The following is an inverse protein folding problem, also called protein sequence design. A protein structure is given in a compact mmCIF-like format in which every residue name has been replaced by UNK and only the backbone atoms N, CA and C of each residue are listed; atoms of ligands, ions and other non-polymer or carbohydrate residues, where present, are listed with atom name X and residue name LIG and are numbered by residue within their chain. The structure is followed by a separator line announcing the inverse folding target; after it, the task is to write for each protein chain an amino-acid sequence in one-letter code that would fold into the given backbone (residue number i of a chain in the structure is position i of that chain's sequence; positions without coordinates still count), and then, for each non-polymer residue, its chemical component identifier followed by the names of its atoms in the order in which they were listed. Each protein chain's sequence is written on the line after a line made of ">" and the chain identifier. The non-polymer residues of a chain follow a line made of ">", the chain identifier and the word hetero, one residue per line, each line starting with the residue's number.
data_IF_317707353105
#
_entry.id   IF_317707353105
#
_cell.length_a   1.000
_cell.length_b   1.000
_cell.length_c   1.000
_cell.angle_alpha   90.00
_cell.angle_beta   90.00
_cell.angle_gamma   90.00
#
_symmetry.space_group_name_H-M   'P 1'
#
loop_
_entity.id
_entity.type
_entity.pdbx_description
1 polymer ?
#
# COMPACT_ATOMS: atom_id res chain seq x y z
N UNK A 1 36.72 -40.95 -13.35
CA UNK A 1 37.63 -40.84 -12.38
C UNK A 1 37.47 -39.31 -11.61
N UNK A 2 37.57 -38.74 -10.46
CA UNK A 2 37.13 -38.06 -9.84
C UNK A 2 38.04 -36.52 -9.97
N UNK A 3 38.04 -35.33 -9.42
CA UNK A 3 38.89 -34.95 -9.21
C UNK A 3 37.70 -33.40 -9.08
N UNK A 4 37.75 -32.93 -7.42
CA UNK A 4 37.14 -31.79 -6.50
C UNK A 4 38.33 -30.86 -6.26
N UNK A 5 38.15 -29.83 -6.96
CA UNK A 5 38.53 -28.47 -5.65
C UNK A 5 38.22 -27.32 -6.21
N UNK A 6 37.91 -26.45 -5.55
CA UNK A 6 38.18 -25.58 -4.50
C UNK A 6 37.34 -24.26 -4.56
N UNK A 7 36.43 -23.61 -3.91
CA UNK A 7 35.98 -22.60 -3.57
C UNK A 7 37.18 -21.51 -3.76
N UNK A 8 36.80 -20.70 -4.18
CA UNK A 8 37.09 -19.27 -3.34
C UNK A 8 36.01 -18.09 -3.95
N UNK A 9 36.06 -17.56 -2.76
CA UNK A 9 35.00 -16.15 -2.88
C UNK A 9 35.77 -15.20 -3.14
N UNK A 10 35.64 -13.86 -4.24
CA UNK A 10 36.15 -12.71 -4.21
C UNK A 10 35.26 -11.76 -4.25
N UNK A 11 35.48 -11.05 -3.31
CA UNK A 11 34.88 -10.04 -2.81
C UNK A 11 35.82 -9.05 -3.49
N UNK A 12 35.21 -7.74 -4.78
CA UNK A 12 35.95 -7.35 -5.28
C UNK A 12 35.15 -5.90 -4.61
N UNK A 13 35.73 -5.27 -3.33
CA UNK A 13 36.13 -4.09 -3.10
C UNK A 13 36.51 -3.06 -4.23
N UNK A 14 35.76 -2.35 -4.73
CA UNK A 14 36.12 -1.23 -5.46
C UNK A 14 35.61 0.21 -4.51
N UNK A 15 37.06 0.72 -4.36
CA UNK A 15 37.30 2.25 -3.80
C UNK A 15 37.78 2.79 -5.03
N UNK A 16 37.06 3.70 -5.40
CA UNK A 16 37.41 5.08 -6.05
C UNK A 16 37.16 6.23 -5.39
N UNK A 17 38.62 7.30 -5.29
CA UNK A 17 38.80 8.43 -4.65
C UNK A 17 38.34 9.72 -5.36
N UNK A 18 37.12 10.37 -4.90
CA UNK A 18 37.35 11.68 -5.57
C UNK A 18 37.95 12.34 -6.72
N UNK A 19 36.95 13.40 -7.29
CA UNK A 19 37.15 14.36 -8.36
C UNK A 19 36.21 15.55 -8.00
N UNK A 20 37.42 16.89 -7.29
CA UNK A 20 37.05 17.89 -6.95
C UNK A 20 36.23 18.84 -7.73
N UNK A 21 34.94 19.20 -7.95
CA UNK A 21 34.54 20.37 -8.55
C UNK A 21 33.70 21.69 -7.56
N UNK A 22 34.68 22.65 -7.11
CA UNK A 22 34.48 23.86 -6.75
C UNK A 22 33.99 24.66 -7.72
N UNK A 23 32.94 24.98 -7.86
CA UNK A 23 31.58 26.19 -7.92
C UNK A 23 30.34 25.89 -8.03
N UNK A 24 29.51 26.77 -6.84
CA UNK A 24 28.44 27.07 -7.47
C UNK A 24 27.90 27.17 -5.32
N UNK A 25 28.18 28.75 -4.95
CA UNK A 25 27.55 29.07 -3.92
C UNK A 25 26.04 29.03 -3.58
N UNK A 26 26.20 28.00 -3.11
CA UNK A 26 24.92 27.59 -2.51
C UNK A 26 25.00 28.04 -0.33
N UNK A 27 24.52 28.61 -0.12
CA UNK A 27 24.29 29.33 0.95
C UNK A 27 24.72 28.06 1.98
N UNK A 28 25.73 27.36 3.00
CA UNK A 28 25.62 26.26 3.41
C UNK A 28 24.92 26.56 4.82
N UNK A 29 23.72 26.08 4.49
CA UNK A 29 22.74 25.46 5.75
C UNK A 29 23.63 24.61 6.48
N UNK A 30 24.36 24.92 7.48
CA UNK A 30 25.36 23.96 8.51
C UNK A 30 24.24 22.86 8.35
N UNK A 31 25.39 21.46 8.72
CA UNK A 31 24.33 20.26 8.79
C UNK A 31 23.53 20.42 9.85
N UNK A 32 22.73 19.81 9.95
CA UNK A 32 21.83 19.86 11.17
C UNK A 32 22.52 19.03 11.86
N UNK A 33 23.43 19.65 12.66
CA UNK A 33 23.77 18.51 14.03
C UNK A 33 23.14 18.62 15.01
N UNK A 34 21.95 17.29 15.14
CA UNK A 34 21.09 17.10 16.06
C UNK A 34 21.35 17.21 17.63
N UNK A 35 21.73 18.27 18.10
CA UNK A 35 21.76 18.98 19.41
C UNK A 35 20.98 18.30 19.66
N UNK A 36 20.77 17.05 21.05
CA UNK A 36 20.27 16.46 21.74
C UNK A 36 19.14 15.65 21.43
N UNK A 37 19.51 14.48 21.70
CA UNK A 37 18.49 13.44 21.97
C UNK A 37 16.86 13.84 21.59
N UNK A 38 16.70 13.77 19.85
CA UNK A 38 15.22 13.99 19.22
C UNK A 38 14.20 13.17 19.29
N UNK A 39 14.51 12.16 19.79
CA UNK A 39 13.73 11.00 19.57
C UNK A 39 13.96 10.24 21.22
N UNK A 40 12.94 10.44 22.19
CA UNK A 40 12.47 9.55 23.66
C UNK A 40 11.90 8.43 23.57
N UNK A 41 12.19 7.07 23.73
CA UNK A 41 11.32 6.09 23.98
C UNK A 41 11.03 6.10 25.13
N UNK A 42 9.90 5.54 25.42
CA UNK A 42 9.34 5.35 26.97
C UNK A 42 9.53 3.42 26.88
N UNK A 43 9.86 3.12 28.15
CA UNK A 43 9.80 1.78 28.04
C UNK A 43 8.78 0.36 27.62
N UNK A 44 9.17 -0.24 26.53
CA UNK A 44 8.14 -1.08 26.04
C UNK A 44 7.24 -1.63 27.32
N UNK A 45 6.42 -2.16 27.07
CA UNK A 45 5.32 -3.22 28.09
C UNK A 45 5.06 -4.51 27.13
N UNK A 46 5.04 -5.74 27.25
CA UNK A 46 4.24 -7.23 26.79
C UNK A 46 2.89 -7.03 26.71
N UNK A 47 2.23 -7.24 25.72
CA UNK A 47 0.93 -7.19 25.22
C UNK A 47 0.62 -8.41 24.76
N UNK A 48 1.16 -9.01 24.46
CA UNK A 48 1.53 -10.82 23.94
C UNK A 48 2.54 -11.36 23.55
N UNK A 49 2.60 -12.60 23.65
CA UNK A 49 4.10 -13.25 23.32
C UNK A 49 4.33 -12.31 22.06
N UNK A 50 5.54 -12.11 21.61
CA UNK A 50 6.15 -11.85 20.35
C UNK A 50 5.34 -9.96 20.14
N UNK A 51 5.15 -9.35 20.93
CA UNK A 51 4.45 -8.21 20.30
C UNK A 51 4.66 -7.32 21.71
N UNK A 52 4.79 -5.88 21.77
CA UNK A 52 5.41 -5.69 22.69
C UNK A 52 4.67 -3.46 22.23
N UNK A 53 4.12 -2.91 23.34
CA UNK A 53 3.83 -1.98 22.92
C UNK A 53 4.50 -0.60 23.60
N UNK A 54 5.35 0.40 23.21
CA UNK A 54 5.56 1.62 23.69
C UNK A 54 4.98 2.80 23.12
N UNK A 55 5.52 3.58 24.15
CA UNK A 55 5.51 5.21 23.17
C UNK A 55 6.80 5.43 22.84
N UNK A 56 7.25 6.75 22.11
CA UNK A 56 7.70 7.87 21.99
C UNK A 56 7.27 9.61 21.58
N UNK A 57 8.41 10.05 22.26
CA UNK A 57 7.96 11.72 21.56
C UNK A 57 9.11 11.86 20.79
N UNK A 58 9.23 12.51 19.40
CA UNK A 58 9.93 13.18 19.01
C UNK A 58 10.10 14.76 18.88
N UNK A 59 10.84 15.39 18.94
CA UNK A 59 11.31 16.76 19.15
C UNK A 59 11.87 17.43 17.49
N UNK A 60 10.69 17.78 16.64
CA UNK A 60 11.32 18.64 15.81
C UNK A 60 11.10 20.08 15.57
N UNK A 61 11.66 20.86 14.48
CA UNK A 61 11.52 22.49 14.78
C UNK A 61 9.84 22.88 14.84
N UNK A 62 8.66 22.23 14.25
CA UNK A 62 7.34 22.46 14.28
C UNK A 62 6.68 21.94 15.27
N UNK A 63 7.36 21.43 16.30
CA UNK A 63 7.38 21.18 17.66
C UNK A 63 7.18 19.73 18.04
N UNK A 64 6.37 19.20 19.26
CA UNK A 64 6.60 17.92 19.49
C UNK A 64 5.81 16.63 19.06
N UNK A 65 6.21 15.25 18.64
CA UNK A 65 5.48 14.33 18.05
C UNK A 65 5.15 13.53 19.45
N UNK A 66 4.11 13.15 19.26
CA UNK A 66 3.84 11.72 20.10
C UNK A 66 3.39 10.53 19.31
N UNK A 67 4.22 9.60 19.50
CA UNK A 67 4.02 8.24 18.82
C UNK A 67 3.55 7.07 19.68
N UNK A 68 2.68 6.17 18.87
CA UNK A 68 2.44 5.40 19.38
C UNK A 68 3.13 4.25 18.46
N UNK A 69 3.97 2.94 19.54
CA UNK A 69 4.51 1.99 18.63
C UNK A 69 4.19 0.37 19.28
N UNK A 70 3.63 -0.77 18.15
CA UNK A 70 3.45 -1.80 18.12
C UNK A 70 5.01 -2.80 18.04
N UNK A 71 5.47 -3.15 18.56
CA UNK A 71 6.94 -3.99 17.73
C UNK A 71 6.44 -5.65 18.07
N UNK A 72 6.39 -6.31 16.47
CA UNK A 72 6.11 -7.81 16.17
C UNK A 72 7.21 -8.06 15.90
N UNK A 73 7.33 -9.09 16.93
CA UNK A 73 8.24 -10.28 16.63
C UNK A 73 7.93 -11.35 15.39
N UNK A 74 7.99 -11.15 13.80
CA UNK A 74 7.76 -12.19 13.11
C UNK A 74 8.80 -13.29 13.26
N UNK A 75 9.45 -13.47 13.84
CA UNK A 75 9.97 -15.07 14.18
C UNK A 75 9.51 -16.03 15.07
N UNK A 76 8.70 -15.06 16.20
CA UNK A 76 8.00 -16.43 17.19
C UNK A 76 6.72 -16.61 16.36
N UNK A 77 6.76 -18.14 16.28
CA UNK A 77 5.81 -18.59 15.63
C UNK A 77 4.50 -18.00 15.86
N UNK A 78 3.91 -18.01 16.97
CA UNK A 78 2.83 -17.66 17.87
C UNK A 78 1.96 -15.98 17.25
N UNK A 79 2.85 -16.03 16.23
CA UNK A 79 2.42 -14.52 15.80
C UNK A 79 2.08 -14.12 14.50
N UNK A 80 1.07 -13.47 13.70
CA UNK A 80 0.90 -13.22 12.49
C UNK A 80 0.54 -12.20 12.39
N UNK A 81 0.68 -11.44 11.46
CA UNK A 81 0.16 -10.50 10.41
C UNK A 81 -0.61 -10.04 9.34
N UNK A 82 -1.67 -9.79 8.87
CA UNK A 82 -2.50 -10.12 7.71
C UNK A 82 -3.52 -8.34 7.44
N UNK A 83 -4.13 -8.31 6.98
CA UNK A 83 -4.87 -7.42 6.28
C UNK A 83 -5.99 -7.70 7.25
N UNK A 84 -6.19 -6.64 8.21
CA UNK A 84 -7.53 -6.04 8.72
C UNK A 84 -8.64 -5.14 7.75
N UNK A 85 -9.93 -6.00 7.30
CA UNK A 85 -10.99 -5.52 6.02
C UNK A 85 -12.24 -6.30 6.61
N UNK A 86 -13.29 -5.27 5.92
CA UNK A 86 -15.07 -5.19 6.54
C UNK A 86 -15.46 -6.28 6.06
N UNK A 87 -14.85 -7.51 5.09
CA UNK A 87 -15.09 -8.43 4.26
C UNK A 87 -15.11 -8.39 2.93
N UNK A 88 -16.20 -7.20 2.38
CA UNK A 88 -15.79 -7.05 0.99
C UNK A 88 -15.03 -5.47 0.95
N UNK A 89 -14.60 -5.40 -0.58
CA UNK A 89 -13.77 -4.19 -0.76
C UNK A 89 -14.23 -2.92 -1.04
N UNK A 90 -15.52 -2.61 -1.28
CA UNK A 90 -16.57 -1.45 -1.46
C UNK A 90 -17.01 -1.14 0.20
N UNK A 91 -16.32 -1.50 1.21
CA UNK A 91 -16.80 -0.93 2.75
C UNK A 91 -15.52 -0.25 3.40
N UNK A 92 -15.82 0.14 4.56
CA UNK A 92 -14.78 0.87 5.55
C UNK A 92 -15.51 0.39 7.10
N UNK A 93 -14.21 0.29 8.03
CA UNK A 93 -15.09 0.43 9.44
C UNK A 93 -13.56 0.85 10.39
N UNK A 94 -14.12 1.69 11.16
CA UNK A 94 -13.34 2.04 12.16
C UNK A 94 -12.27 0.66 12.63
N UNK A 95 -10.70 0.91 13.12
CA UNK A 95 -9.98 -0.42 13.00
C UNK A 95 -10.23 -1.07 14.29
N UNK A 96 -10.59 -0.09 15.12
CA UNK A 96 -10.84 -0.47 16.85
C UNK A 96 -11.92 -2.36 16.32
N UNK A 97 -12.84 -1.86 15.51
CA UNK A 97 -14.20 -2.67 15.34
C UNK A 97 -13.37 -3.83 14.16
N UNK A 98 -12.82 -3.60 13.52
CA UNK A 98 -11.72 -4.38 12.39
C UNK A 98 -11.15 -5.36 13.55
N UNK A 99 -10.21 -5.01 14.38
CA UNK A 99 -9.32 -5.48 15.14
C UNK A 99 -10.45 -6.39 15.89
N UNK A 100 -11.37 -5.43 16.74
CA UNK A 100 -11.87 -6.71 17.66
C UNK A 100 -12.91 -7.93 17.20
N UNK A 101 -13.22 -8.16 15.87
CA UNK A 101 -13.97 -9.09 15.05
C UNK A 101 -12.65 -9.73 14.65
N UNK A 102 -11.88 -9.33 14.83
CA UNK A 102 -10.47 -10.57 14.63
C UNK A 102 -10.26 -11.13 16.05
N UNK A 103 -9.95 -10.83 16.73
CA UNK A 103 -9.24 -10.61 18.31
C UNK A 103 -7.71 -10.10 18.42
N UNK A 104 -7.73 -9.67 17.58
CA UNK A 104 -6.52 -9.04 17.64
C UNK A 104 -5.61 -7.93 18.23
N UNK A 105 -4.56 -8.81 18.45
CA UNK A 105 -3.69 -7.63 19.68
C UNK A 105 -3.33 -6.32 19.60
N UNK A 106 -3.11 -5.80 18.22
CA UNK A 106 -2.86 -4.80 17.92
C UNK A 106 -3.58 -4.11 16.20
N UNK A 107 -3.74 -3.03 16.08
CA UNK A 107 -4.09 -2.52 14.60
C UNK A 107 -3.95 -1.11 14.41
N UNK A 108 -3.40 -0.91 13.39
CA UNK A 108 -2.95 0.44 12.54
C UNK A 108 -3.99 0.48 11.34
N UNK A 109 -4.26 1.74 11.23
CA UNK A 109 -5.00 2.26 9.95
C UNK A 109 -3.89 1.94 8.44
N UNK A 110 -3.97 1.27 7.43
CA UNK A 110 -3.32 1.14 5.89
C UNK A 110 -3.59 1.98 5.42
N UNK A 111 -3.94 1.69 4.18
CA UNK A 111 -3.96 2.57 2.80
C UNK A 111 -4.79 3.69 3.11
N UNK A 112 -4.69 4.57 2.07
CA UNK A 112 -5.48 5.41 1.59
C UNK A 112 -6.90 4.90 1.34
N UNK A 113 -8.09 5.42 0.91
CA UNK A 113 -9.15 5.05 0.37
C UNK A 113 -10.39 6.35 -0.21
N UNK A 114 -11.28 5.58 -0.83
CA UNK A 114 -12.32 6.45 -1.48
C UNK A 114 -13.49 6.98 -0.35
N UNK A 115 -13.21 7.92 0.39
CA UNK A 115 -13.64 8.24 1.69
C UNK A 115 -14.30 9.39 1.94
N UNK A 116 -14.45 10.36 0.85
CA UNK A 116 -15.09 11.41 0.06
C UNK A 116 -14.91 11.36 -1.18
N UNK A 117 -16.34 12.06 -1.52
CA UNK A 117 -16.50 12.21 -3.01
C UNK A 117 -17.48 13.75 -3.43
N UNK A 118 -16.80 15.07 -3.76
CA UNK A 118 -17.46 15.88 -4.09
C UNK A 118 -16.92 16.35 -5.29
N UNK A 119 -15.98 15.66 -5.93
CA UNK A 119 -15.58 15.80 -7.38
C UNK A 119 -16.89 15.27 -8.82
N UNK A 120 -17.92 14.54 -7.94
CA UNK A 120 -18.48 14.09 -9.01
C UNK A 120 -20.40 14.06 -8.31
N UNK A 121 -20.72 14.74 -8.63
CA UNK A 121 -22.17 15.21 -8.59
C UNK A 121 -22.88 13.88 -8.79
N UNK A 122 -23.43 13.17 -7.13
CA UNK A 122 -24.59 11.93 -7.56
C UNK A 122 -23.61 10.63 -7.30
N UNK A 123 -22.10 10.62 -7.29
CA UNK A 123 -21.57 9.85 -6.88
C UNK A 123 -21.43 9.72 -5.63
N UNK A 124 -21.40 7.81 -5.23
CA UNK A 124 -21.56 7.37 -3.56
C UNK A 124 -19.85 7.36 -3.67
N UNK A 125 -19.83 7.62 -2.64
CA UNK A 125 -18.53 7.07 -1.63
C UNK A 125 -18.15 5.67 -1.27
N UNK A 126 -17.61 5.06 -2.15
CA UNK A 126 -17.31 3.76 -2.29
C UNK A 126 -16.54 2.72 -0.76
N UNK A 127 -15.39 3.94 0.02
CA UNK A 127 -14.55 2.96 0.71
C UNK A 127 -14.10 2.21 0.52
N UNK A 128 -13.49 2.04 -0.66
CA UNK A 128 -12.48 1.10 -1.24
C UNK A 128 -11.33 1.50 -1.68
N UNK A 129 -10.00 0.92 -0.77
CA UNK A 129 -8.88 1.07 -0.89
C UNK A 129 -8.11 1.62 -2.19
N UNK A 130 -6.83 2.20 -2.35
CA UNK A 130 -6.57 2.44 -3.44
C UNK A 130 -5.48 1.42 -4.24
N UNK A 131 -4.88 1.15 -3.05
CA UNK A 131 -3.88 -0.06 -3.77
C UNK A 131 -4.85 -1.24 -3.78
N UNK A 132 -3.73 -2.63 -3.98
CA UNK A 132 -4.06 -3.77 -4.21
C UNK A 132 -4.20 -4.01 -2.61
N UNK A 133 -5.28 -5.15 -2.86
CA UNK A 133 -5.14 -6.08 -1.68
C UNK A 133 -5.02 -7.36 -1.61
N UNK A 134 -4.23 -8.45 -0.56
CA UNK A 134 -3.99 -9.56 -0.46
C UNK A 134 -4.84 -9.73 0.86
N UNK A 135 -5.28 -10.89 1.56
CA UNK A 135 -5.80 -11.05 2.40
C UNK A 135 -6.02 -12.52 2.82
N UNK A 136 -4.96 -13.09 3.85
CA UNK A 136 -5.21 -14.55 4.00
C UNK A 136 -4.67 -15.39 2.83
N UNK A 137 -3.78 -14.83 1.93
CA UNK A 137 -3.27 -15.20 0.79
C UNK A 137 -4.35 -15.38 -0.60
N UNK A 138 -5.30 -14.86 -0.37
CA UNK A 138 -6.70 -14.24 -1.45
C UNK A 138 -6.54 -12.79 -2.07
N UNK A 139 -6.18 -12.65 -3.70
CA UNK A 139 -6.09 -11.77 -4.29
C UNK A 139 -7.68 -10.86 -4.30
N UNK A 140 -8.01 -9.93 -3.19
CA UNK A 140 -9.22 -8.62 -3.27
C UNK A 140 -9.49 -7.56 -4.32
N UNK A 141 -8.09 -6.95 -4.47
CA UNK A 141 -8.21 -5.81 -5.59
C UNK A 141 -6.73 -5.53 -6.01
N UNK A 142 -6.89 -4.56 -7.29
CA UNK A 142 -5.22 -4.20 -7.46
C UNK A 142 -5.65 -2.82 -7.51
N UNK A 143 -4.60 -2.15 -8.00
CA UNK A 143 -4.41 -0.94 -7.49
C UNK A 143 -5.26 -0.20 -8.55
N UNK A 144 -5.48 0.98 -8.26
CA UNK A 144 -6.48 2.32 -8.92
C UNK A 144 -5.44 3.25 -9.66
N UNK A 145 -5.11 3.50 -10.98
CA UNK A 145 -4.49 4.67 -11.42
C UNK A 145 -3.75 5.86 -10.75
N UNK A 146 -2.67 6.18 -10.45
CA UNK A 146 -2.07 7.24 -9.75
C UNK A 146 -2.57 8.31 -9.88
N UNK A 147 -3.45 8.63 -10.54
CA UNK A 147 -3.82 10.15 -11.10
C UNK A 147 -5.30 9.91 -10.59
N UNK A 148 -5.55 8.27 -10.28
CA UNK A 148 -7.27 8.83 -9.08
C UNK A 148 -7.34 8.16 -7.51
N UNK A 149 -5.96 8.48 -7.13
CA UNK A 149 -6.03 7.67 -5.22
C UNK A 149 -6.49 9.20 -4.68
N UNK A 150 -6.62 8.60 -3.80
CA UNK A 150 -6.95 9.81 -2.22
C UNK A 150 -5.27 9.63 -1.97
N UNK A 151 -5.40 10.84 -0.95
CA UNK A 151 -3.95 11.45 -0.03
C UNK A 151 -3.15 12.50 -1.31
N UNK A 152 -1.80 12.81 -0.74
CA UNK A 152 -0.78 13.90 -1.12
C UNK A 152 -0.56 13.56 -2.16
N UNK A 153 0.17 13.88 -3.36
CA UNK A 153 1.12 13.82 -3.99
C UNK A 153 2.12 12.36 -3.65
N UNK A 154 1.92 11.72 -4.76
CA UNK A 154 3.06 10.34 -4.78
C UNK A 154 4.82 11.12 -4.71
N UNK A 155 5.95 10.46 -3.70
CA UNK A 155 6.99 11.11 -3.99
C UNK A 155 7.52 10.25 -5.57
N UNK A 156 8.63 11.12 -5.68
CA UNK A 156 9.11 10.25 -7.53
C UNK A 156 9.32 8.97 -7.15
N UNK A 157 8.79 8.04 -7.97
CA UNK A 157 9.48 6.71 -8.10
C UNK A 157 8.07 5.88 -7.33
N UNK A 158 7.68 6.35 -6.30
CA UNK A 158 6.38 5.51 -5.56
C UNK A 158 5.20 5.16 -6.43
N UNK A 159 4.27 4.77 -6.57
CA UNK A 159 2.91 4.23 -7.21
C UNK A 159 1.87 3.71 -6.48
N UNK A 160 0.67 3.47 -6.63
CA UNK A 160 -0.12 3.05 -5.67
C UNK A 160 -0.50 1.59 -6.06
N UNK A 161 0.82 0.44 -6.79
CA UNK A 161 0.86 -0.65 -6.67
C UNK A 161 2.14 -0.95 -5.34
N UNK A 162 2.71 -0.09 -5.21
CA UNK A 162 3.60 -0.39 -3.78
C UNK A 162 3.08 -0.47 -2.56
N UNK A 163 3.48 -1.56 -1.77
CA UNK A 163 3.33 -2.42 -0.77
C UNK A 163 4.02 -3.28 -0.04
N UNK A 164 3.30 -2.71 1.75
CA UNK A 164 4.23 -3.29 2.90
C UNK A 164 3.04 -4.69 2.98
N UNK A 165 3.94 -6.19 2.72
CA UNK A 165 3.35 -7.27 2.73
C UNK A 165 4.35 -7.59 3.82
N UNK A 166 3.62 -9.08 4.47
CA UNK A 166 4.64 -10.29 5.49
C UNK A 166 4.02 -11.71 4.55
N UNK A 167 4.97 -12.42 3.73
CA UNK A 167 4.46 -13.31 3.21
C UNK A 167 5.22 -14.89 4.15
N UNK A 168 4.46 -15.80 3.63
CA UNK A 168 4.34 -17.13 4.40
C UNK A 168 5.91 -17.70 5.06
N UNK A 169 6.53 -17.04 4.87
CA UNK A 169 8.24 -17.05 5.21
C UNK A 169 8.53 -16.04 6.63
N UNK A 170 7.03 -15.46 7.20
CA UNK A 170 7.02 -14.53 8.08
C UNK A 170 8.23 -13.15 8.19
N UNK A 171 8.40 -12.82 6.64
CA UNK A 171 9.11 -11.66 6.69
C UNK A 171 8.13 -10.50 5.73
N UNK A 172 8.77 -9.50 6.70
CA UNK A 172 8.21 -7.94 6.46
C UNK A 172 8.61 -7.85 4.46
N UNK A 173 8.12 -6.90 3.43
CA UNK A 173 8.73 -6.90 2.72
C UNK A 173 8.26 -5.46 1.98
N UNK A 174 9.18 -4.26 1.74
CA UNK A 174 8.55 -3.30 0.57
C UNK A 174 8.50 -4.28 -0.81
N UNK A 175 7.60 -3.81 -1.43
CA UNK A 175 7.26 -4.96 -2.71
C UNK A 175 6.29 -4.01 -3.66
N UNK A 176 6.25 -4.67 -4.93
CA UNK A 176 5.08 -3.85 -5.88
C UNK A 176 3.93 -5.08 -6.10
N UNK A 177 2.77 -5.03 -6.40
CA UNK A 177 2.06 -5.58 -6.72
C UNK A 177 0.94 -5.49 -7.93
N UNK A 178 1.30 -6.01 -9.28
CA UNK A 178 0.54 -5.86 -10.48
C UNK A 178 -0.78 -6.78 -10.65
N UNK A 179 -1.39 -6.12 -11.26
CA UNK A 179 -2.31 -7.27 -12.19
C UNK A 179 -1.74 -7.89 -13.37
N UNK A 180 -2.48 -8.98 -13.60
CA UNK A 180 -2.16 -9.89 -14.90
C UNK A 180 -3.20 -10.44 -15.01
N UNK A 181 -4.50 -10.46 -16.06
CA UNK A 181 -5.35 -10.96 -16.53
C UNK A 181 -5.87 -10.91 -17.77
N UNK A 182 -6.77 -11.58 -18.44
CA UNK A 182 -7.60 -11.31 -19.48
C UNK A 182 -9.30 -11.76 -19.02
N UNK A 183 -9.70 -11.15 -20.26
CA UNK A 183 -11.03 -11.46 -20.33
C UNK A 183 -11.04 -12.36 -22.01
N UNK A 184 -11.70 -13.51 -21.78
CA UNK A 184 -11.51 -14.23 -22.89
C UNK A 184 -12.99 -14.33 -23.89
N UNK A 185 -12.80 -13.83 -25.02
CA UNK A 185 -13.80 -13.67 -26.04
C UNK A 185 -14.14 -14.34 -27.23
N UNK A 186 -14.82 -14.83 -27.93
CA UNK A 186 -14.29 -15.53 -28.83
C UNK A 186 -13.61 -14.39 -30.00
N UNK A 187 -13.25 -14.04 -29.77
CA UNK A 187 -12.39 -12.79 -31.11
C UNK A 187 -10.96 -12.92 -30.43
N UNK A 188 -10.41 -13.52 -29.26
CA UNK A 188 -9.59 -13.58 -28.54
C UNK A 188 -9.81 -12.90 -27.51
N UNK A 189 -8.30 -12.97 -26.62
CA UNK A 189 -8.38 -12.53 -24.90
C UNK A 189 -8.23 -10.53 -25.27
N UNK A 190 -8.71 -10.22 -24.50
CA UNK A 190 -8.16 -8.58 -23.86
C UNK A 190 -7.76 -8.78 -22.83
N UNK A 191 -7.24 -7.99 -22.12
CA UNK A 191 -6.44 -7.42 -20.90
C UNK A 191 -7.32 -7.03 -20.16
N UNK A 192 -6.94 -7.87 -18.87
CA UNK A 192 -8.02 -7.40 -17.60
C UNK A 192 -6.91 -6.02 -16.93
N UNK A 193 -7.78 -5.11 -16.80
CA UNK A 193 -6.90 -3.84 -16.55
C UNK A 193 -7.09 -3.40 -14.96
N UNK A 194 -8.44 -4.11 -13.98
CA UNK A 194 -8.66 -3.73 -13.03
C UNK A 194 -9.37 -5.18 -12.35
N UNK A 195 -9.43 -5.33 -11.08
CA UNK A 195 -9.81 -6.00 -10.39
C UNK A 195 -10.34 -5.56 -9.00
N UNK A 196 -11.78 -5.01 -8.96
CA UNK A 196 -12.77 -4.88 -7.78
C UNK A 196 -12.36 -3.28 -7.24
N UNK A 197 -12.54 -2.18 -8.64
CA UNK A 197 -11.48 -1.31 -8.49
C UNK A 197 -12.50 0.18 -8.27
N UNK A 198 -12.63 1.28 -7.03
CA UNK A 198 -13.34 2.09 -7.38
C UNK A 198 -12.77 3.19 -8.57
N UNK A 199 -11.66 3.26 -8.96
CA UNK A 199 -11.68 3.99 -10.32
C UNK A 199 -10.66 2.47 -11.61
N UNK A 200 -11.92 2.60 -12.75
CA UNK A 200 -10.86 1.81 -13.56
C UNK A 200 -9.73 2.40 -14.72
N UNK A 201 -8.84 2.63 -15.14
CA UNK A 201 -7.90 2.90 -15.97
C UNK A 201 -8.66 3.15 -17.03
N UNK A 202 -8.79 4.35 -18.01
CA UNK A 202 -9.14 4.72 -19.19
C UNK A 202 -8.99 3.60 -20.08
N UNK A 203 -9.94 3.34 -20.95
CA UNK A 203 -10.06 2.24 -21.88
C UNK A 203 -9.71 1.12 -21.44
N UNK A 204 -9.62 0.70 -20.23
CA UNK A 204 -9.86 -0.40 -19.35
C UNK A 204 -10.87 -1.24 -19.45
N UNK A 205 -10.27 -2.56 -18.98
CA UNK A 205 -11.83 -3.48 -18.41
C UNK A 205 -11.36 -4.04 -17.19
N UNK A 206 -12.32 -4.08 -16.49
CA UNK A 206 -12.66 -3.81 -15.14
C UNK A 206 -13.37 -5.50 -14.86
N UNK A 207 -13.04 -6.39 -13.72
CA UNK A 207 -13.85 -7.17 -13.26
C UNK A 207 -14.37 -7.08 -11.68
N UNK A 208 -15.53 -7.09 -11.70
CA UNK A 208 -16.33 -7.09 -10.45
C UNK A 208 -16.81 -8.28 -9.71
N UNK A 209 -16.20 -8.78 -8.67
CA UNK A 209 -16.03 -10.11 -8.45
C UNK A 209 -17.42 -9.94 -6.92
N UNK A 210 -17.82 -10.97 -6.21
CA UNK A 210 -18.95 -10.63 -5.54
C UNK A 210 -18.38 -10.01 -3.91
N UNK A 211 -16.42 -10.00 -4.06
CA UNK A 211 -15.64 -9.47 -2.75
C UNK A 211 -16.01 -8.04 -3.14
N UNK A 212 -16.70 -7.33 -3.96
CA UNK A 212 -16.62 -5.59 -3.67
C UNK A 212 -17.36 -5.42 -3.29
N UNK A 213 -19.30 -6.14 -2.87
CA UNK A 213 -20.08 -6.29 -1.91
C UNK A 213 -20.92 -5.05 -2.96
N UNK A 214 -21.41 -4.17 -2.05
CA UNK A 214 -23.32 -3.35 -2.50
C UNK A 214 -22.72 -2.03 -3.03
N UNK A 215 -21.73 -1.79 -2.74
CA UNK A 215 -21.32 -0.29 -3.01
C UNK A 215 -21.37 -0.05 -4.85
N UNK A 216 -22.00 1.26 -4.83
CA UNK A 216 -22.01 1.49 -6.31
C UNK A 216 -20.73 1.15 -7.15
N UNK A 217 -20.98 0.75 -8.07
CA UNK A 217 -19.95 0.98 -9.38
C UNK A 217 -19.64 2.28 -10.20
N UNK A 218 -20.18 3.19 -10.09
CA UNK A 218 -20.74 3.81 -10.97
C UNK A 218 -19.25 4.92 -10.87
N UNK A 219 -18.65 5.11 -9.80
CA UNK A 219 -16.99 6.00 -9.74
C UNK A 219 -15.78 5.91 -10.41
N UNK A 220 -16.02 4.05 -10.81
CA UNK A 220 -14.90 3.53 -11.26
C UNK A 220 -15.45 4.01 -12.78
N UNK A 221 -16.45 4.45 -13.32
CA UNK A 221 -15.87 5.59 -14.38
C UNK A 221 -16.00 6.94 -14.06
N UNK A 222 -15.51 6.94 -13.32
CA UNK A 222 -15.11 8.68 -13.19
C UNK A 222 -13.62 9.09 -12.96
N UNK A 223 -13.55 10.25 -13.59
CA UNK A 223 -12.78 10.92 -13.69
C UNK A 223 -11.02 10.04 -14.57
N UNK A 224 -9.97 10.46 -14.70
CA UNK A 224 -8.84 9.83 -16.21
C UNK A 224 -7.63 9.28 -15.40
N UNK A 225 -7.10 8.91 -15.46
CA UNK A 225 -5.43 8.19 -15.28
C UNK A 225 -4.54 8.97 -14.78
N UNK A 226 -4.91 10.50 -15.14
CA UNK A 226 -3.91 11.71 -14.70
C UNK A 226 -5.22 12.32 -14.06
N UNK A 227 -6.06 12.67 -14.27
CA UNK A 227 -7.39 13.99 -13.28
C UNK A 227 -8.29 13.28 -12.50
N UNK A 228 -7.85 12.76 -11.37
CA UNK A 228 -9.84 12.45 -10.44
C UNK A 228 -10.81 12.81 -10.74
N UNK A 229 -10.83 14.23 -11.15
CA UNK A 229 -11.87 15.25 -10.89
C UNK A 229 -12.46 15.37 -12.34
N UNK A 230 -11.84 14.62 -13.49
CA UNK A 230 -12.21 14.73 -14.83
C UNK A 230 -13.93 14.18 -14.49
N UNK A 231 -14.64 14.41 -15.47
CA UNK A 231 -16.45 13.75 -15.98
C UNK A 231 -16.47 12.27 -15.97
N UNK A 232 -17.65 11.85 -15.54
CA UNK A 232 -17.79 10.08 -15.77
C UNK A 232 -18.08 10.15 -17.01
N UNK A 233 -17.18 8.94 -17.57
CA UNK A 233 -17.54 8.82 -18.95
C UNK A 233 -18.95 8.29 -19.21
N UNK A 234 -19.01 8.56 -20.40
CA UNK A 234 -20.66 8.11 -20.97
C UNK A 234 -20.89 7.01 -21.54
N UNK A 235 -19.43 6.61 -21.73
CA UNK A 235 -19.12 5.37 -22.58
C UNK A 235 -18.71 4.08 -21.95
N UNK A 236 -19.90 3.79 -21.19
CA UNK A 236 -19.62 2.53 -20.10
C UNK A 236 -20.60 1.70 -20.41
N UNK A 237 -20.05 0.39 -20.74
CA UNK A 237 -20.95 -0.89 -20.59
C UNK A 237 -20.47 -2.00 -19.33
N UNK A 238 -21.13 -2.46 -18.72
CA UNK A 238 -21.45 -3.55 -17.62
C UNK A 238 -22.14 -4.72 -17.92
N UNK A 239 -21.36 -6.01 -18.34
CA UNK A 239 -21.80 -7.17 -18.82
C UNK A 239 -21.78 -8.24 -17.64
N UNK A 240 -22.57 -9.21 -17.07
CA UNK A 240 -22.85 -9.69 -16.28
C UNK A 240 -22.50 -11.22 -17.13
N UNK A 241 -21.25 -11.81 -16.63
CA UNK A 241 -20.56 -13.35 -16.14
C UNK A 241 -21.67 -14.17 -15.59
N UNK A 242 -22.39 -14.95 -16.32
CA UNK A 242 -23.14 -16.40 -15.63
C UNK A 242 -22.22 -17.39 -15.84
N UNK A 243 -21.77 -18.48 -15.07
CA UNK A 243 -21.26 -19.36 -15.12
C UNK A 243 -22.42 -20.48 -14.73
#
# INVERSE_FOLDING_TARGET
>A
MRQRFGRVRAVLTVLVAWGVLAGGALAGGAPATAAGETLRRAAAVPVAPGVTYGEFRLTVPRGTVLGHLLTVDLADPRVTVDLLHPGVVGARAPVSRLAAAQGAVGAVNGDFFHIVEVQHPGVEVTGAPDGPEIAAGRVLKSAVPDGQRFGPALPPGASTEDVIGVGYDRRARLDRLTLRGAVLTARGPLPLRGLNLFALPVNGIGAYTERWGPASRVRATCGTDTDRAAPCSTETTEVTVRH
#
